data_IF_811521559390
#
_entry.id   IF_811521559390
#
_cell.length_a   1.000
_cell.length_b   1.000
_cell.length_c   1.000
_cell.angle_alpha   90.00
_cell.angle_beta   90.00
_cell.angle_gamma   90.00
#
_symmetry.space_group_name_H-M   'P 1'
#
loop_
_entity.id
_entity.type
_entity.pdbx_description
1 polymer ?
#
# COMPACT_ATOMS: atom_id res chain seq x y z
N UNK A 1 27.12 4.71 -23.53
CA UNK A 1 26.00 3.84 -22.80
C UNK A 1 25.60 4.12 -21.38
N UNK A 2 25.07 4.55 -21.02
CA UNK A 2 24.64 4.90 -19.58
C UNK A 2 23.90 3.26 -19.23
N UNK A 3 24.55 2.76 -18.56
CA UNK A 3 24.08 1.66 -17.75
C UNK A 3 23.30 1.99 -16.70
N UNK A 4 21.99 1.35 -17.44
CA UNK A 4 20.26 1.71 -16.96
C UNK A 4 20.43 1.22 -15.96
N UNK A 5 21.45 1.35 -14.79
CA UNK A 5 21.34 1.18 -13.29
C UNK A 5 20.56 1.57 -12.44
N UNK A 6 18.64 1.55 -12.36
CA UNK A 6 17.67 2.33 -11.91
C UNK A 6 18.17 1.62 -10.46
N UNK A 7 18.29 2.29 -9.26
CA UNK A 7 17.85 1.89 -7.92
C UNK A 7 16.51 1.00 -8.00
N UNK A 8 16.74 0.31 -6.78
CA UNK A 8 15.75 -0.69 -6.55
C UNK A 8 14.68 0.09 -5.77
N UNK A 9 13.22 -0.58 -5.89
CA UNK A 9 12.45 -0.55 -4.81
C UNK A 9 11.41 -1.22 -4.52
N UNK A 10 11.87 -1.90 -3.31
CA UNK A 10 10.49 -2.50 -2.85
C UNK A 10 9.35 -1.48 -2.48
N UNK A 11 8.22 -1.89 -3.30
CA UNK A 11 6.63 -0.73 -3.15
C UNK A 11 5.23 -1.49 -2.33
N UNK A 12 4.92 -1.31 -0.68
CA UNK A 12 4.25 -1.75 -0.70
C UNK A 12 3.03 -0.88 -1.09
N UNK A 13 1.76 -2.20 -1.57
CA UNK A 13 1.00 -1.86 -2.64
C UNK A 13 -0.62 -2.51 -2.01
N UNK A 14 -1.00 -1.72 -1.55
CA UNK A 14 -2.51 -2.86 -0.92
C UNK A 14 -4.07 -2.62 -1.84
N UNK A 15 -3.63 -2.18 -3.01
CA UNK A 15 -4.66 -2.80 -4.42
C UNK A 15 -4.06 -1.73 -5.55
N UNK A 16 -4.92 -1.91 -6.60
CA UNK A 16 -5.00 -1.70 -7.77
C UNK A 16 -5.04 -0.37 -7.96
N UNK A 17 -6.25 0.94 -7.61
CA UNK A 17 -6.73 1.73 -7.84
C UNK A 17 -5.28 2.58 -6.76
N UNK A 18 -4.83 2.02 -5.81
CA UNK A 18 -3.69 2.93 -4.97
C UNK A 18 -2.48 3.12 -5.63
N UNK A 19 -2.03 1.69 -6.79
CA UNK A 19 -0.79 2.02 -7.49
C UNK A 19 -1.24 2.83 -8.57
N UNK A 20 -2.43 3.29 -8.87
CA UNK A 20 -2.14 3.64 -10.69
C UNK A 20 -1.35 4.62 -10.69
N UNK A 21 -1.40 5.70 -10.05
CA UNK A 21 -0.79 7.43 -10.59
C UNK A 21 0.49 7.24 -9.69
N UNK A 22 0.67 6.90 -8.21
CA UNK A 22 2.29 6.70 -7.85
C UNK A 22 2.94 6.06 -8.50
N UNK A 23 2.40 4.53 -9.40
CA UNK A 23 3.52 3.99 -10.28
C UNK A 23 3.97 5.11 -11.83
N UNK A 24 3.12 5.60 -12.18
CA UNK A 24 3.06 6.75 -13.21
C UNK A 24 4.21 7.38 -13.31
N UNK A 25 4.48 8.09 -11.74
CA UNK A 25 5.33 9.08 -11.16
C UNK A 25 6.98 8.59 -11.04
N UNK A 26 6.58 6.97 -10.46
CA UNK A 26 8.02 6.73 -10.18
C UNK A 26 8.58 5.77 -11.02
N UNK A 27 8.05 5.22 -11.90
CA UNK A 27 8.48 4.43 -12.87
C UNK A 27 9.75 4.68 -13.37
N UNK A 28 9.79 5.61 -14.25
CA UNK A 28 11.08 6.03 -14.76
C UNK A 28 12.27 6.43 -13.90
N UNK A 29 11.90 6.21 -12.41
CA UNK A 29 13.28 6.61 -11.88
C UNK A 29 13.62 5.33 -11.15
N UNK A 30 12.88 4.12 -10.87
CA UNK A 30 13.06 2.86 -9.82
C UNK A 30 12.86 1.71 -10.83
N UNK A 31 14.00 0.74 -10.44
CA UNK A 31 13.35 -0.92 -10.68
C UNK A 31 12.22 -1.56 -9.74
N UNK A 32 11.22 -1.07 -9.85
CA UNK A 32 9.99 -1.74 -8.87
C UNK A 32 9.96 -3.00 -9.30
N UNK A 33 9.36 -3.84 -7.67
CA UNK A 33 9.18 -4.79 -6.99
C UNK A 33 7.82 -4.80 -6.28
N UNK A 34 6.81 -5.03 -6.40
CA UNK A 34 6.20 -4.93 -5.36
C UNK A 34 5.54 -5.95 -3.85
N UNK A 35 5.30 -5.48 -2.74
CA UNK A 35 5.43 -6.58 -1.89
C UNK A 35 3.88 -6.58 -1.59
N UNK A 36 2.80 -7.34 -1.07
CA UNK A 36 1.71 -7.67 -1.25
C UNK A 36 1.28 -8.16 -0.05
N UNK A 37 1.78 -7.28 1.44
CA UNK A 37 1.39 -7.69 2.69
C UNK A 37 0.53 -7.44 3.49
N UNK A 38 -1.01 -7.87 3.34
CA UNK A 38 -1.97 -6.64 3.32
C UNK A 38 -3.17 -7.78 4.23
N UNK A 39 -2.60 -8.73 5.10
CA UNK A 39 -3.25 -9.39 6.09
C UNK A 39 -4.33 -8.54 7.03
N UNK A 40 -4.38 -7.15 7.03
CA UNK A 40 -5.75 -6.38 7.79
C UNK A 40 -6.52 -6.52 6.46
N UNK A 41 -6.61 -6.66 5.34
CA UNK A 41 -8.05 -6.91 4.51
C UNK A 41 -9.28 -7.74 5.37
N UNK A 42 -10.53 -7.59 5.33
CA UNK A 42 -11.21 -8.29 5.46
C UNK A 42 -12.82 -7.84 4.89
N UNK A 43 -13.02 -9.23 4.36
CA UNK A 43 -12.92 -10.82 4.48
C UNK A 43 -12.04 -11.15 3.53
N UNK A 44 -11.39 -12.14 3.44
CA UNK A 44 -10.32 -12.81 2.86
C UNK A 44 -10.54 -12.97 1.24
N UNK A 45 -12.00 -12.68 0.98
CA UNK A 45 -12.34 -12.87 -0.54
C UNK A 45 -11.85 -11.33 -1.20
N UNK A 46 -12.30 -10.52 -0.18
CA UNK A 46 -11.96 -9.05 -0.87
C UNK A 46 -10.08 -8.68 -0.29
N UNK A 47 -9.27 -9.67 0.18
CA UNK A 47 -7.73 -9.17 0.05
C UNK A 47 -7.53 -10.34 -1.38
N UNK A 48 -8.09 -11.42 -1.54
CA UNK A 48 -8.15 -11.88 -3.06
C UNK A 48 -8.25 -11.15 -4.39
N UNK A 49 -9.93 -10.33 -4.00
CA UNK A 49 -10.32 -9.59 -5.15
C UNK A 49 -9.41 -8.59 -4.78
N UNK A 50 -8.68 -7.59 -4.13
CA UNK A 50 -7.74 -6.27 -4.51
C UNK A 50 -6.25 -6.96 -5.05
N UNK A 51 -5.79 -8.24 -4.43
CA UNK A 51 -4.95 -8.41 -5.18
C UNK A 51 -4.94 -9.08 -6.62
N UNK A 52 -5.89 -9.48 -6.74
CA UNK A 52 -6.34 -9.99 -8.45
C UNK A 52 -6.36 -8.45 -9.38
N UNK A 53 -6.98 -7.61 -8.80
CA UNK A 53 -7.38 -6.91 -9.81
C UNK A 53 -5.67 -5.72 -9.85
N UNK A 54 -5.56 -5.65 -9.09
CA UNK A 54 -3.50 -5.23 -9.16
C UNK A 54 -2.91 -5.85 -10.38
N UNK A 55 -2.62 -7.25 -10.15
CA UNK A 55 -2.37 -8.40 -11.25
C UNK A 55 -3.09 -7.82 -12.75
N UNK A 56 -4.54 -7.81 -12.25
CA UNK A 56 -5.31 -7.21 -13.67
C UNK A 56 -4.96 -6.25 -14.38
N UNK A 57 -3.93 -5.24 -13.58
CA UNK A 57 -4.26 -4.14 -13.94
C UNK A 57 -2.47 -4.12 -14.36
N UNK A 58 -1.58 -4.42 -13.90
CA UNK A 58 -0.34 -4.44 -14.45
C UNK A 58 -0.45 -5.33 -15.66
N UNK A 59 -1.22 -6.32 -15.88
CA UNK A 59 -1.10 -6.64 -16.96
C UNK A 59 -1.95 -6.21 -18.03
N UNK A 60 -2.84 -5.27 -17.74
CA UNK A 60 -3.50 -4.30 -19.06
C UNK A 60 -2.47 -3.47 -19.37
N UNK A 61 -1.38 -2.67 -18.48
CA UNK A 61 -0.52 -2.16 -18.97
C UNK A 61 0.71 -2.13 -19.28
N UNK A 62 0.97 -3.86 -19.63
CA UNK A 62 2.00 -4.53 -19.74
C UNK A 62 3.29 -4.00 -18.70
N UNK A 63 2.89 -4.33 -17.70
CA UNK A 63 4.10 -3.44 -16.93
C UNK A 63 4.73 -5.03 -16.40
N UNK A 64 5.70 -5.25 -16.19
CA UNK A 64 6.50 -6.74 -16.08
C UNK A 64 7.18 -6.08 -14.59
N UNK A 65 6.48 -6.18 -13.52
CA UNK A 65 6.27 -5.99 -12.39
C UNK A 65 6.56 -7.46 -11.57
N UNK A 66 7.72 -8.10 -10.44
CA UNK A 66 7.28 -8.72 -9.73
C UNK A 66 6.27 -8.32 -8.25
N UNK A 67 5.55 -9.47 -8.23
CA UNK A 67 4.47 -9.20 -7.25
C UNK A 67 4.78 -10.65 -5.90
N UNK A 68 5.43 -10.20 -5.02
CA UNK A 68 5.53 -11.02 -3.91
C UNK A 68 4.58 -10.51 -2.77
N UNK A 69 3.83 -11.83 -2.67
CA UNK A 69 2.71 -12.30 -1.81
C UNK A 69 2.71 -12.93 -0.59
N UNK A 70 2.22 -12.29 0.56
CA UNK A 70 2.89 -12.68 1.73
C UNK A 70 1.42 -13.41 2.57
N UNK A 71 1.54 -14.55 2.95
CA UNK A 71 0.52 -15.67 3.30
C UNK A 71 -0.36 -14.34 4.15
N UNK A 72 -1.62 -15.02 3.67
CA UNK A 72 -2.88 -14.35 4.28
C UNK A 72 -3.48 -14.95 5.87
N UNK A 73 -2.98 -14.00 7.01
CA UNK A 73 -3.36 -14.28 8.20
C UNK A 73 -4.10 -13.51 9.34
N UNK A 74 -4.97 -13.25 8.60
CA UNK A 74 -5.80 -12.00 9.35
C UNK A 74 -6.47 -11.93 10.79
N UNK A 75 -6.48 -13.57 11.25
CA UNK A 75 -6.60 -13.58 12.85
C UNK A 75 -5.70 -13.20 13.75
N UNK A 76 -4.22 -13.57 13.24
CA UNK A 76 -3.31 -13.16 14.07
C UNK A 76 -3.05 -11.64 13.99
N UNK A 77 -2.82 -11.00 12.72
CA UNK A 77 -2.52 -9.62 12.39
C UNK A 77 -3.57 -8.50 13.31
N UNK A 78 -4.80 -9.12 13.33
CA UNK A 78 -5.71 -8.42 13.89
C UNK A 78 -6.05 -8.69 15.22
N UNK A 79 -5.36 -9.21 16.15
CA UNK A 79 -5.03 -9.38 17.89
C UNK A 79 -4.59 -8.08 18.31
N UNK A 80 -3.18 -7.50 17.92
CA UNK A 80 -2.66 -6.83 18.41
C UNK A 80 -3.37 -5.16 18.28
N UNK A 81 -4.77 -5.43 17.13
CA UNK A 81 -5.49 -4.28 16.86
C UNK A 81 -7.29 -3.92 17.42
N UNK A 82 -7.34 -5.18 18.31
CA UNK A 82 -8.41 -5.80 18.63
C UNK A 82 -8.77 -4.89 20.10
N UNK A 83 -7.36 -4.52 21.32
CA UNK A 83 -7.47 -3.17 22.38
C UNK A 83 -8.03 -2.03 21.51
N UNK A 84 -8.01 -1.51 20.22
CA UNK A 84 -8.18 -0.28 19.66
C UNK A 84 -9.54 -0.58 18.55
N UNK A 85 -10.84 -1.80 18.88
CA UNK A 85 -11.35 -1.78 17.72
C UNK A 85 -12.20 -0.47 17.96
N UNK A 86 -12.88 -0.04 18.96
CA UNK A 86 -13.38 1.26 19.24
C UNK A 86 -13.17 2.71 18.25
N UNK A 87 -11.84 2.69 18.37
CA UNK A 87 -11.04 4.14 17.21
C UNK A 87 -11.86 4.16 15.99
N UNK A 88 -11.88 5.69 16.07
CA UNK A 88 -12.26 6.09 14.70
C UNK A 88 -10.83 5.61 13.35
N UNK A 89 -11.47 5.66 12.34
CA UNK A 89 -10.30 5.72 11.59
C UNK A 89 -9.29 6.79 11.50
N UNK A 90 -7.85 6.36 11.46
CA UNK A 90 -6.58 7.22 11.52
C UNK A 90 -6.33 7.71 12.77
N UNK A 91 -6.61 7.08 13.87
CA UNK A 91 -6.52 7.05 15.23
C UNK A 91 -5.19 5.80 15.60
N UNK A 92 -4.82 5.58 16.35
CA UNK A 92 -3.82 4.79 16.90
C UNK A 92 -3.54 3.36 16.62
N UNK A 93 -4.92 2.18 16.40
CA UNK A 93 -5.47 1.19 15.34
C UNK A 93 -4.44 1.56 14.19
N UNK A 94 -4.89 2.66 13.59
CA UNK A 94 -4.44 2.92 11.99
C UNK A 94 -2.86 2.55 12.15
N UNK A 95 -2.64 3.77 13.12
CA UNK A 95 -1.12 4.15 13.09
C UNK A 95 -0.08 2.48 13.52
N UNK A 96 -0.70 1.97 14.06
CA UNK A 96 -0.43 -0.07 14.94
C UNK A 96 -0.51 -0.64 13.41
N UNK A 97 -1.33 -0.71 12.66
CA UNK A 97 -1.39 -1.24 11.35
C UNK A 97 -0.62 -0.67 10.22
N UNK A 98 -0.45 0.55 9.98
CA UNK A 98 0.72 1.16 9.58
C UNK A 98 2.34 0.34 10.01
N UNK A 99 2.33 0.50 10.96
CA UNK A 99 3.71 0.00 11.68
C UNK A 99 3.73 -1.19 11.15
N UNK A 100 2.63 -2.59 11.09
CA UNK A 100 2.56 -3.86 11.01
C UNK A 100 3.19 -3.65 9.74
N UNK A 101 2.85 -3.56 8.43
CA UNK A 101 2.60 -3.84 7.49
C UNK A 101 3.93 -3.03 6.65
N UNK A 102 4.21 -1.62 7.16
CA UNK A 102 5.37 -1.36 6.63
C UNK A 102 6.77 -1.72 7.56
N UNK A 103 6.52 -2.23 8.78
CA UNK A 103 7.90 -2.81 9.82
C UNK A 103 8.04 -4.57 8.89
N UNK A 104 7.11 -4.84 8.08
CA UNK A 104 7.37 -6.47 7.28
C UNK A 104 7.83 -5.82 5.97
N UNK A 105 7.19 -4.88 5.15
CA UNK A 105 7.97 -4.20 4.08
C UNK A 105 9.38 -3.63 3.93
N UNK A 106 9.85 -3.25 4.90
CA UNK A 106 11.25 -2.66 5.51
C UNK A 106 12.17 -4.06 5.55
N UNK A 107 11.66 -5.04 6.83
CA UNK A 107 12.75 -5.63 6.73
C UNK A 107 12.78 -6.72 6.03
N UNK A 108 11.78 -7.09 4.98
CA UNK A 108 12.17 -7.75 3.38
C UNK A 108 13.02 -6.77 2.87
N UNK A 109 12.69 -5.84 2.54
CA UNK A 109 13.51 -4.79 1.89
C UNK A 109 15.13 -4.94 1.97
N UNK A 110 15.70 -5.16 3.76
CA UNK A 110 16.87 -4.88 4.25
C UNK A 110 17.01 -6.33 3.62
N UNK A 111 16.59 -7.22 4.15
CA UNK A 111 16.88 -8.88 4.17
C UNK A 111 17.81 -9.41 2.43
N UNK A 112 16.43 -8.17 1.87
CA UNK A 112 16.96 -8.86 0.20
C UNK A 112 17.60 -7.72 -0.34
N UNK A 113 18.44 -6.90 0.03
CA UNK A 113 19.03 -5.92 -0.48
C UNK A 113 18.83 -4.66 -1.22
N UNK A 114 17.52 -4.20 -1.07
CA UNK A 114 16.92 -3.07 -2.05
C UNK A 114 17.78 -1.97 -1.23
N UNK A 115 17.58 -1.30 -2.36
CA UNK A 115 17.91 0.42 -1.90
C UNK A 115 16.67 1.03 -1.33
N UNK A 116 15.85 1.20 -2.18
CA UNK A 116 14.46 1.78 -1.01
C UNK A 116 13.37 0.63 -0.81
N UNK A 117 12.58 1.09 0.13
CA UNK A 117 11.05 0.94 0.54
C UNK A 117 10.17 2.03 0.41
N UNK A 118 9.28 1.81 0.03
CA UNK A 118 7.83 2.90 0.13
C UNK A 118 6.39 2.64 0.01
N UNK A 119 5.71 3.33 0.14
CA UNK A 119 4.13 2.76 -0.02
C UNK A 119 3.47 3.63 -0.45
N UNK A 120 2.50 3.31 -1.28
CA UNK A 120 1.10 3.89 -1.84
C UNK A 120 0.00 4.24 -1.00
N UNK A 121 0.21 3.99 0.16
CA UNK A 121 -0.93 4.35 0.83
C UNK A 121 -1.28 6.07 1.04
N UNK A 122 -0.33 6.53 1.10
CA UNK A 122 -0.75 7.99 0.63
C UNK A 122 -0.98 8.69 -0.22
N UNK A 123 -1.50 8.01 -1.53
CA UNK A 123 -2.81 8.56 -2.13
C UNK A 123 -4.03 8.35 -1.86
N UNK A 124 -4.09 7.73 -0.54
CA UNK A 124 -5.49 7.82 -0.09
C UNK A 124 -5.76 9.03 1.05
N UNK A 125 -7.01 9.90 0.88
CA UNK A 125 -7.63 10.59 1.04
C UNK A 125 -7.91 10.78 3.02
N UNK A 126 -7.88 9.46 3.00
CA UNK A 126 -8.56 8.83 4.80
C UNK A 126 -6.84 8.63 5.48
N UNK A 127 -5.91 8.76 5.04
CA UNK A 127 -4.06 7.90 5.30
C UNK A 127 -3.40 9.38 5.25
N UNK A 128 -3.22 9.81 6.61
CA UNK A 128 -2.08 10.76 6.82
C UNK A 128 -0.60 10.32 5.64
N UNK A 129 -0.22 11.44 5.56
CA UNK A 129 1.37 10.71 4.55
C UNK A 129 2.52 11.25 5.73
N UNK A 130 2.15 12.05 6.65
CA UNK A 130 2.94 12.49 7.89
C UNK A 130 3.01 11.14 8.43
N UNK A 131 2.35 11.53 9.21
CA UNK A 131 2.23 9.36 10.00
C UNK A 131 3.10 8.73 9.50
N UNK A 132 2.72 8.33 7.99
CA UNK A 132 3.32 7.12 7.12
C UNK A 132 4.69 6.99 7.10
N UNK A 133 5.19 8.39 6.62
CA UNK A 133 7.08 8.76 6.53
C UNK A 133 7.27 8.67 7.80
N UNK A 134 7.10 8.82 9.20
CA UNK A 134 7.30 9.25 10.12
C UNK A 134 7.28 7.95 10.62
N UNK A 135 6.70 6.95 10.49
CA UNK A 135 7.05 5.53 10.80
C UNK A 135 7.77 4.60 10.07
N UNK A 136 7.86 4.69 8.73
CA UNK A 136 9.09 4.90 7.65
C UNK A 136 10.12 5.08 8.04
N UNK A 137 10.32 6.18 8.60
CA UNK A 137 11.83 6.31 9.11
C UNK A 137 12.33 6.06 9.90
N UNK A 138 11.18 5.80 11.06
CA UNK A 138 11.48 5.65 12.60
C UNK A 138 11.98 4.01 12.26
N UNK A 139 11.44 3.16 11.19
CA UNK A 139 11.36 1.98 11.23
C UNK A 139 12.38 1.42 10.06
N UNK A 140 13.09 2.10 9.69
CA UNK A 140 14.68 2.02 8.57
C UNK A 140 15.65 2.89 9.35
N UNK A 141 15.80 3.51 10.54
CA UNK A 141 16.63 4.23 10.91
C UNK A 141 17.85 3.81 11.11
N UNK A 142 17.97 2.70 11.16
CA UNK A 142 19.66 1.60 11.54
C UNK A 142 19.13 0.57 10.39
N UNK A 143 18.78 0.81 9.28
CA UNK A 143 18.78 -0.07 8.40
C UNK A 143 19.68 0.44 6.81
N UNK A 144 20.13 -0.42 6.00
CA UNK A 144 20.86 -0.34 4.76
C UNK A 144 19.88 0.56 3.88
N UNK A 145 18.55 -0.26 4.02
CA UNK A 145 17.61 0.45 2.92
C UNK A 145 16.96 1.33 3.73
N UNK A 146 16.89 2.53 2.35
CA UNK A 146 15.91 4.12 2.45
C UNK A 146 14.76 3.73 2.34
N UNK A 147 14.07 4.83 3.25
CA UNK A 147 12.63 4.53 3.40
C UNK A 147 12.27 6.28 2.07
N UNK A 148 11.55 5.48 1.64
CA UNK A 148 11.29 6.83 0.23
C UNK A 148 10.18 7.56 0.77
N UNK A 149 10.16 8.77 1.18
CA UNK A 149 8.79 9.48 1.97
C UNK A 149 8.14 9.77 0.51
N UNK A 150 7.12 9.81 0.41
CA UNK A 150 5.74 10.37 -0.42
C UNK A 150 4.56 10.82 0.07
N UNK A 151 4.04 12.02 -0.89
CA UNK A 151 2.72 12.32 -0.56
C UNK A 151 1.59 12.35 -1.65
N UNK A 152 1.50 11.38 -2.25
CA UNK A 152 0.92 11.19 -3.27
C UNK A 152 -0.54 11.75 -3.87
N UNK A 153 -0.88 12.10 -2.82
CA UNK A 153 -2.15 13.18 -3.22
C UNK A 153 -2.03 14.16 -3.70
N UNK A 154 -0.82 14.78 -3.26
CA UNK A 154 0.00 16.63 -3.82
C UNK A 154 -0.41 16.37 -5.48
N UNK A 155 -0.60 17.53 -5.84
CA UNK A 155 -0.53 18.38 -7.00
C UNK A 155 -1.72 17.30 -8.13
N UNK A 156 -2.68 17.39 -7.57
CA UNK A 156 -4.19 16.29 -7.51
C UNK A 156 -3.99 14.91 -7.76
N UNK A 157 -3.09 14.52 -7.04
CA UNK A 157 -2.70 12.70 -7.33
C UNK A 157 -4.38 11.95 -7.01
N UNK A 158 -4.57 12.42 -6.28
CA UNK A 158 -5.76 11.71 -5.58
C UNK A 158 -6.87 11.52 -7.33
N UNK A 159 -7.24 12.37 -7.41
CA UNK A 159 -8.00 12.72 -8.90
C UNK A 159 -7.17 12.15 -9.94
N UNK A 160 -6.09 11.98 -10.31
CA UNK A 160 -5.44 11.23 -11.59
C UNK A 160 -5.14 10.44 -11.36
N UNK A 161 -5.23 9.17 -10.27
CA UNK A 161 -5.57 8.25 -10.15
C UNK A 161 -7.24 7.64 -9.67
N UNK A 162 -7.74 8.50 -10.09
CA UNK A 162 -9.49 8.14 -10.41
C UNK A 162 -10.02 8.15 -11.97
N UNK A 163 -9.32 8.99 -12.30
CA UNK A 163 -9.15 9.16 -13.97
C UNK A 163 -8.44 7.98 -14.24
N UNK A 164 -7.56 7.48 -14.26
CA UNK A 164 -6.97 6.23 -14.05
C UNK A 164 -7.55 4.69 -13.79
N UNK A 165 -8.62 5.00 -12.70
CA UNK A 165 -9.07 4.02 -12.09
C UNK A 165 -10.64 3.57 -13.21
N UNK A 166 -11.13 5.10 -13.73
CA UNK A 166 -11.85 4.97 -15.02
C UNK A 166 -11.99 4.24 -15.96
N UNK A 167 -10.62 5.27 -16.74
CA UNK A 167 -9.92 4.31 -17.76
C UNK A 167 -10.07 3.06 -18.00
N UNK A 168 -9.44 2.60 -16.62
CA UNK A 168 -9.50 1.09 -17.12
C UNK A 168 -10.41 0.38 -16.34
N UNK A 169 -11.37 0.69 -15.53
CA UNK A 169 -12.64 0.01 -15.09
C UNK A 169 -12.51 -1.00 -13.75
N UNK A 170 -11.22 0.05 -13.08
CA UNK A 170 -11.07 -0.97 -12.05
C UNK A 170 -11.97 -0.86 -10.48
N UNK A 171 -11.91 -1.85 -9.71
CA UNK A 171 -12.73 -1.91 -9.01
C UNK A 171 -12.07 -1.04 -7.57
N UNK A 172 -12.98 -0.28 -7.39
CA UNK A 172 -12.96 0.74 -6.69
C UNK A 172 -13.43 0.29 -5.31
N UNK A 173 -12.56 0.24 -4.08
CA UNK A 173 -12.89 -0.14 -2.58
C UNK A 173 -13.96 1.09 -2.32
N UNK A 174 -15.16 0.87 -0.90
CA UNK A 174 -15.54 1.54 -0.54
C UNK A 174 -15.18 1.50 0.86
N UNK A 175 -14.13 0.77 1.37
CA UNK A 175 -13.47 1.09 3.02
C UNK A 175 -12.09 0.46 3.06
N UNK A 176 -11.42 0.87 3.95
CA UNK A 176 -10.09 0.98 4.16
C UNK A 176 -9.32 -0.64 4.07
N UNK A 177 -10.67 -1.88 3.53
CA UNK A 177 -10.33 -3.22 4.21
C UNK A 177 -10.06 -3.73 5.88
N UNK A 178 -9.60 -3.03 6.22
CA UNK A 178 -9.78 -3.20 7.86
C UNK A 178 -11.30 -3.63 8.19
N UNK A 179 -11.73 -4.74 9.14
CA UNK A 179 -12.42 -5.21 10.06
C UNK A 179 -13.15 -4.32 10.29
N UNK A 180 -12.64 -3.39 11.04
CA UNK A 180 -13.24 -2.03 12.05
C UNK A 180 -13.69 -1.16 11.35
N UNK A 181 -13.46 -0.80 10.18
CA UNK A 181 -13.51 0.39 9.39
C UNK A 181 -14.82 -0.39 8.19
N UNK A 182 -15.31 -1.28 8.11
CA UNK A 182 -16.71 -1.67 8.01
C UNK A 182 -17.83 -1.15 8.27
N UNK A 183 -18.33 0.33 7.34
CA UNK A 183 -19.61 0.64 8.03
C UNK A 183 -20.74 -0.05 7.41
N UNK A 184 -21.33 -0.32 8.53
CA UNK A 184 -22.97 -0.74 8.29
C UNK A 184 -23.57 0.48 7.70
N UNK A 185 -23.47 0.68 6.51
CA UNK A 185 -24.62 1.45 5.53
C UNK A 185 -25.74 1.28 5.86
N UNK A 186 -26.17 1.13 6.99
CA UNK A 186 -27.93 1.43 7.43
C UNK A 186 -28.25 2.59 6.19
N UNK A 187 -28.57 1.95 5.29
CA UNK A 187 -29.49 2.92 4.25
C UNK A 187 -30.85 2.88 4.45
N UNK A 188 -30.99 4.16 5.14
CA UNK A 188 -32.23 4.54 5.60
C UNK A 188 -32.92 5.20 4.16
N UNK A 189 -34.24 4.31 4.26
CA UNK A 189 -34.69 4.03 3.15
C UNK A 189 -35.97 5.34 2.80
#
# INVERSE_FOLDING_TARGET
MESNNKPTLLLHVCCGPCFTYPYEIIKDYFKITIIYNNSNIYPEEEYHRRLNELKGYLKAISADIEVIEFPYDNLTYNKDLEPFADQREGMDRCRLCFRKRLGQAIDYAEEHGFDFVGTVMSISRFKNSQDLNKIGFELSQDKKVQWLPADFKKNGGYEKSLDIVRKYGLYFQHYCGCKFSIRTTKVEL
#
